data_IF_766572908192
#
_entry.id   IF_766572908192
#
_cell.length_a   1.000
_cell.length_b   1.000
_cell.length_c   1.000
_cell.angle_alpha   90.00
_cell.angle_beta   90.00
_cell.angle_gamma   90.00
#
_symmetry.space_group_name_H-M   'P 1'
#
loop_
_entity.id
_entity.type
_entity.pdbx_description
1 polymer ?
#
# COMPACT_ATOMS: atom_id res chain seq x y z
N UNK A 1 3.90 -13.73 -8.42
CA UNK A 1 4.12 -12.62 -7.26
C UNK A 1 3.66 -13.03 -6.15
N UNK A 2 2.30 -12.54 -6.18
CA UNK A 2 1.33 -12.50 -4.90
C UNK A 2 0.09 -13.94 -5.30
N UNK A 3 0.05 -14.51 -4.18
CA UNK A 3 -1.03 -15.85 -4.48
C UNK A 3 -2.02 -15.82 -3.64
N UNK A 4 -3.13 -15.54 -3.93
CA UNK A 4 -4.44 -15.62 -3.16
C UNK A 4 -5.23 -16.95 -3.12
N UNK A 5 -5.30 -17.83 -1.95
CA UNK A 5 -6.15 -19.30 -2.53
C UNK A 5 -6.97 -19.14 -1.39
N UNK A 6 -8.57 -19.09 -1.46
CA UNK A 6 -9.38 -20.01 -1.19
C UNK A 6 -9.42 -18.80 0.53
N UNK A 7 -9.55 -17.61 0.44
CA UNK A 7 -8.52 -16.31 1.67
C UNK A 7 -9.97 -16.67 1.89
N UNK A 8 -10.39 -16.60 3.31
CA UNK A 8 -11.85 -16.24 3.87
C UNK A 8 -11.22 -15.47 5.55
N UNK A 9 -12.53 -14.44 5.64
CA UNK A 9 -11.38 -14.49 7.05
C UNK A 9 -13.11 -13.80 7.65
N UNK A 10 -13.68 -14.14 9.13
CA UNK A 10 -14.84 -14.29 9.89
C UNK A 10 -14.32 -13.35 10.94
N UNK A 11 -15.39 -12.21 11.02
CA UNK A 11 -15.04 -11.53 12.55
C UNK A 11 -16.40 -11.85 13.15
N UNK A 12 -16.37 -13.14 13.86
CA UNK A 12 -17.74 -13.66 15.33
C UNK A 12 -18.37 -14.00 13.62
N UNK A 13 -20.15 -13.49 14.14
CA UNK A 13 -21.03 -14.13 13.00
C UNK A 13 -20.37 -13.61 11.57
N UNK A 14 -19.82 -12.44 11.33
CA UNK A 14 -20.08 -11.73 9.90
C UNK A 14 -18.57 -12.19 9.31
N UNK A 15 -19.26 -12.68 7.44
CA UNK A 15 -18.26 -12.78 6.87
C UNK A 15 -17.63 -11.39 6.43
N UNK A 16 -16.02 -11.48 6.65
CA UNK A 16 -15.63 -10.35 6.13
C UNK A 16 -14.74 -10.32 4.60
N UNK A 17 -14.65 -11.78 4.29
CA UNK A 17 -14.00 -12.20 2.91
C UNK A 17 -14.38 -13.94 3.07
N UNK A 18 -14.76 -13.87 2.11
CA UNK A 18 -14.89 -15.44 1.48
C UNK A 18 -14.82 -15.90 0.48
N UNK A 19 -14.13 -16.89 0.28
CA UNK A 19 -13.17 -18.16 -0.61
C UNK A 19 -12.57 -17.16 -1.73
N UNK A 20 -12.10 -15.70 -1.50
CA UNK A 20 -11.50 -15.25 -2.30
C UNK A 20 -10.41 -15.85 -2.60
N UNK A 21 -9.81 -15.60 -3.96
CA UNK A 21 -8.91 -16.40 -5.10
C UNK A 21 -8.55 -15.43 -5.90
N UNK A 22 -6.87 -14.95 -6.16
CA UNK A 22 -6.65 -14.48 -7.08
C UNK A 22 -4.89 -14.18 -7.03
N UNK A 23 -4.61 -14.00 -8.49
CA UNK A 23 -2.92 -13.92 -8.70
C UNK A 23 -2.78 -12.94 -9.27
N UNK A 24 -1.84 -12.00 -8.72
CA UNK A 24 -1.04 -11.09 -9.53
C UNK A 24 0.47 -10.99 -9.71
N UNK A 25 0.93 -11.06 -11.30
CA UNK A 25 2.40 -11.04 -11.81
C UNK A 25 3.09 -10.12 -11.39
N UNK A 26 4.55 -10.14 -11.45
CA UNK A 26 5.40 -9.18 -11.18
C UNK A 26 5.60 -8.03 -11.96
N UNK A 27 5.32 -6.98 -11.70
CA UNK A 27 5.51 -5.64 -12.38
C UNK A 27 3.92 -5.29 -12.92
N UNK A 28 2.98 -6.58 -12.62
CA UNK A 28 1.48 -5.90 -12.55
C UNK A 28 0.85 -4.93 -11.43
N UNK A 29 -0.23 -3.92 -11.96
CA UNK A 29 -0.66 -3.01 -10.74
C UNK A 29 -2.10 -3.48 -11.51
N UNK A 30 -2.51 -4.26 -9.99
CA UNK A 30 -3.86 -5.06 -9.60
C UNK A 30 -4.96 -4.21 -8.92
N UNK A 31 -5.82 -3.78 -9.81
CA UNK A 31 -7.00 -3.13 -8.74
C UNK A 31 -8.07 -3.65 -8.41
N UNK A 32 -8.07 -3.72 -7.03
CA UNK A 32 -9.33 -4.15 -6.03
C UNK A 32 -10.58 -3.61 -6.05
N UNK A 33 -11.58 -3.72 -6.80
CA UNK A 33 -12.45 -2.82 -6.96
C UNK A 33 -13.86 -3.12 -6.00
N UNK A 34 -14.49 -2.51 -5.04
CA UNK A 34 -15.35 -3.39 -4.57
C UNK A 34 -16.38 -1.69 -4.14
N UNK A 35 -17.38 -2.01 -3.42
CA UNK A 35 -17.77 -0.59 -2.31
C UNK A 35 -17.84 -0.55 -1.21
N UNK A 36 -18.12 0.01 -0.47
CA UNK A 36 -17.57 0.34 0.89
C UNK A 36 -18.13 -0.87 2.11
N UNK A 37 -17.23 -1.36 2.75
CA UNK A 37 -17.78 -3.00 3.26
C UNK A 37 -17.57 -3.99 2.76
N UNK A 38 -17.30 -4.04 1.41
CA UNK A 38 -16.83 -5.54 0.81
C UNK A 38 -15.86 -6.33 0.99
N UNK A 39 -15.25 -6.17 2.08
CA UNK A 39 -13.92 -6.59 2.67
C UNK A 39 -12.67 -6.20 1.90
N UNK A 40 -12.22 -4.87 1.03
CA UNK A 40 -11.21 -4.61 0.45
C UNK A 40 -10.66 -4.58 1.71
N UNK A 41 -10.35 -3.50 2.77
CA UNK A 41 -9.11 -2.80 3.55
C UNK A 41 -8.96 -4.42 4.56
N UNK A 42 -10.08 -5.27 4.40
CA UNK A 42 -9.79 -6.85 5.30
C UNK A 42 -8.76 -7.42 4.63
N UNK A 43 -8.80 -7.50 3.13
CA UNK A 43 -7.94 -8.43 2.51
C UNK A 43 -6.88 -7.59 2.35
N UNK A 44 -6.60 -6.61 1.87
CA UNK A 44 -5.24 -5.68 2.46
C UNK A 44 -4.36 -5.63 3.74
N UNK A 45 -5.10 -5.87 4.76
CA UNK A 45 -5.18 -6.20 6.27
C UNK A 45 -4.19 -7.22 6.16
N UNK A 46 -5.10 -8.38 5.59
CA UNK A 46 -4.11 -9.95 5.74
C UNK A 46 -3.28 -10.04 4.66
N UNK A 47 -3.10 -9.45 3.73
CA UNK A 47 -2.30 -9.18 2.86
C UNK A 47 -0.27 -8.62 3.45
N UNK A 48 -1.27 -7.20 4.34
CA UNK A 48 -0.25 -6.90 5.24
C UNK A 48 0.52 -7.90 5.86
N UNK A 49 -0.16 -8.92 6.77
CA UNK A 49 -0.16 -9.51 7.87
C UNK A 49 -0.40 -8.81 9.30
N UNK A 50 -1.22 -8.08 8.83
CA UNK A 50 -1.99 -7.49 10.03
C UNK A 50 -3.05 -8.11 11.09
N UNK A 51 -4.13 -8.70 9.90
CA UNK A 51 -4.81 -9.76 10.08
C UNK A 51 -4.62 -10.77 9.58
N UNK A 52 -5.17 -11.63 10.69
CA UNK A 52 -4.75 -13.27 10.53
C UNK A 52 -5.81 -13.94 9.55
N UNK A 53 -5.94 -14.55 8.69
CA UNK A 53 -6.98 -14.76 7.66
C UNK A 53 -7.46 -16.16 8.87
N UNK A 54 -8.96 -16.56 8.48
CA UNK A 54 -9.48 -17.78 9.46
C UNK A 54 -9.21 -19.22 8.16
N UNK A 55 -9.23 -18.92 7.34
CA UNK A 55 -8.97 -20.29 6.21
C UNK A 55 -8.28 -19.56 5.25
N UNK A 56 -7.50 -20.36 4.00
CA UNK A 56 -6.96 -20.01 2.98
C UNK A 56 -5.40 -19.81 3.43
N UNK A 57 -4.53 -18.96 2.33
CA UNK A 57 -3.23 -18.66 2.60
C UNK A 57 -2.97 -17.51 1.34
N UNK A 58 -1.60 -16.85 1.93
CA UNK A 58 -1.65 -15.47 1.14
C UNK A 58 -0.16 -15.45 1.23
N UNK A 59 0.73 -15.93 -0.27
CA UNK A 59 1.98 -15.74 -0.53
C UNK A 59 2.17 -14.49 -1.39
N UNK A 60 3.37 -14.19 -0.61
CA UNK A 60 3.84 -12.96 -1.20
C UNK A 60 5.76 -13.19 -2.00
N UNK A 61 6.36 -13.58 -2.75
CA UNK A 61 7.19 -14.46 -3.03
C UNK A 61 7.50 -15.35 -3.01
N UNK A 62 6.35 -16.57 -2.92
CA UNK A 62 6.32 -17.50 -2.64
C UNK A 62 6.75 -18.30 -1.09
N UNK A 63 6.67 -16.65 -0.38
CA UNK A 63 6.70 -16.33 1.22
C UNK A 63 5.56 -16.76 1.95
N UNK A 64 4.48 -17.61 2.36
CA UNK A 64 3.18 -17.37 2.96
C UNK A 64 3.04 -16.63 4.34
N UNK A 65 2.52 -15.49 4.26
CA UNK A 65 2.36 -14.29 5.30
C UNK A 65 1.68 -14.47 6.61
N UNK A 66 0.92 -15.64 6.88
CA UNK A 66 1.28 -16.54 8.08
C UNK A 66 1.91 -17.45 9.07
N UNK A 67 2.47 -18.05 7.77
CA UNK A 67 3.80 -18.67 8.09
C UNK A 67 5.34 -18.21 8.65
N UNK A 68 5.67 -17.42 7.77
CA UNK A 68 6.81 -16.54 8.05
C UNK A 68 6.55 -14.61 7.49
N UNK A 69 5.99 -14.47 8.54
CA UNK A 69 5.30 -12.98 8.69
C UNK A 69 6.30 -11.82 8.68
N UNK A 70 7.30 -12.17 9.24
CA UNK A 70 8.73 -11.52 9.18
C UNK A 70 9.04 -11.06 8.11
N UNK A 71 9.70 -12.51 7.21
CA UNK A 71 10.14 -12.60 6.01
C UNK A 71 9.24 -11.68 4.76
N UNK A 72 7.87 -11.99 4.69
CA UNK A 72 6.53 -11.58 4.05
C UNK A 72 6.95 -10.33 3.79
N UNK A 73 6.69 -9.75 4.77
CA UNK A 73 6.79 -8.33 5.16
C UNK A 73 7.70 -7.43 4.85
N UNK A 74 9.52 -8.12 5.09
CA UNK A 74 10.35 -6.98 4.07
C UNK A 74 10.27 -7.07 2.62
N UNK A 75 9.00 -7.72 1.82
CA UNK A 75 8.87 -7.21 0.68
C UNK A 75 7.72 -6.28 -0.19
N UNK A 76 7.20 -5.85 1.32
CA UNK A 76 6.08 -5.09 1.38
C UNK A 76 6.17 -3.99 1.84
N UNK A 77 5.44 -2.96 0.93
CA UNK A 77 5.82 -1.40 1.17
C UNK A 77 4.05 -1.59 1.08
N UNK A 78 3.50 -0.62 2.59
CA UNK A 78 2.08 -0.16 2.59
C UNK A 78 1.35 0.55 3.03
N UNK A 79 0.63 1.45 2.36
CA UNK A 79 0.05 2.65 2.59
C UNK A 79 -1.49 2.38 2.79
N UNK A 80 -1.99 2.07 3.99
CA UNK A 80 -3.26 2.48 4.71
C UNK A 80 -4.36 3.48 4.12
N UNK A 81 -5.50 3.57 4.69
CA UNK A 81 -6.49 4.48 3.77
C UNK A 81 -6.49 5.62 4.79
N UNK A 82 -5.86 5.51 5.71
CA UNK A 82 -5.58 6.82 6.46
C UNK A 82 -4.14 6.52 6.98
N UNK A 83 -2.56 7.17 6.81
CA UNK A 83 -1.44 6.50 6.98
C UNK A 83 -1.41 7.06 8.36
N UNK A 84 -0.09 6.17 9.35
CA UNK A 84 -0.43 6.44 10.82
C UNK A 84 1.00 7.51 11.27
N UNK A 85 0.70 8.67 10.52
CA UNK A 85 1.99 9.56 10.43
C UNK A 85 2.34 10.22 11.86
N UNK A 86 3.64 10.20 12.71
CA UNK A 86 3.72 11.32 13.92
C UNK A 86 3.80 12.33 13.22
N UNK A 87 2.63 13.16 13.48
CA UNK A 87 2.13 14.55 13.29
C UNK A 87 3.20 15.60 13.94
N UNK A 88 3.84 15.36 15.09
CA UNK A 88 4.45 16.52 15.06
C UNK A 88 6.13 16.36 14.59
N UNK A 89 6.61 14.97 14.16
CA UNK A 89 7.90 15.28 13.61
C UNK A 89 7.93 15.40 12.31
N UNK A 90 8.82 16.74 11.73
CA UNK A 90 9.07 16.58 10.44
C UNK A 90 9.09 15.33 9.66
N UNK A 91 8.74 15.35 8.30
CA UNK A 91 9.17 14.62 7.05
C UNK A 91 10.47 14.23 6.91
N UNK A 92 11.57 14.81 7.45
CA UNK A 92 12.65 14.24 7.51
C UNK A 92 13.01 13.10 8.45
N UNK A 93 13.06 13.41 9.94
CA UNK A 93 12.92 12.50 11.04
C UNK A 93 12.13 11.54 11.25
N UNK A 94 10.78 11.71 10.48
CA UNK A 94 10.11 10.56 10.27
C UNK A 94 10.26 9.56 8.81
N UNK A 95 10.95 10.14 8.42
CA UNK A 95 11.93 8.77 7.35
C UNK A 95 13.15 8.69 7.43
N UNK A 96 13.94 9.28 8.56
CA UNK A 96 14.80 8.97 9.45
C UNK A 96 14.64 7.54 10.13
N UNK A 97 13.33 7.89 10.96
CA UNK A 97 12.98 7.14 11.90
C UNK A 97 12.61 5.52 11.27
N UNK A 98 11.70 5.55 9.90
CA UNK A 98 11.45 4.71 9.68
C UNK A 98 12.51 3.75 8.68
N UNK A 99 13.44 4.62 8.26
CA UNK A 99 14.77 4.33 7.54
C UNK A 99 15.49 2.80 8.53
N UNK A 100 15.62 3.85 10.15
CA UNK A 100 16.14 2.90 11.23
C UNK A 100 15.30 1.52 11.51
N UNK A 101 13.92 2.06 11.75
CA UNK A 101 12.77 0.78 12.22
C UNK A 101 12.97 -0.42 10.70
N UNK A 102 13.26 -0.14 9.38
CA UNK A 102 13.29 -1.22 8.67
C UNK A 102 14.36 -1.64 8.37
N UNK A 103 15.62 -1.47 9.01
CA UNK A 103 16.92 -1.60 8.70
C UNK A 103 17.88 -1.75 7.30
N UNK A 104 17.32 -0.45 7.11
CA UNK A 104 17.50 -0.77 5.26
C UNK A 104 19.27 -0.12 5.45
N UNK A 105 19.80 -1.21 4.04
CA UNK A 105 21.04 -1.18 4.01
C UNK A 105 21.59 -0.35 3.20
N UNK A 106 20.59 0.40 2.21
CA UNK A 106 21.41 1.29 1.15
C UNK A 106 21.54 2.86 2.20
N UNK A 107 22.49 3.58 1.66
CA UNK A 107 23.09 4.86 1.84
C UNK A 107 21.97 5.32 2.13
N UNK A 108 21.86 5.79 3.18
CA UNK A 108 20.54 6.99 3.54
C UNK A 108 20.10 7.89 3.09
N UNK A 109 21.22 8.31 3.21
CA UNK A 109 20.66 10.40 2.37
C UNK A 109 20.62 10.04 0.92
N UNK A 110 21.03 9.12 -0.03
CA UNK A 110 20.94 9.32 -1.37
C UNK A 110 19.03 8.06 -1.19
N UNK A 111 18.76 7.06 -0.02
CA UNK A 111 17.53 6.65 -0.12
C UNK A 111 16.83 7.53 -0.17
N UNK A 112 16.80 7.90 1.00
CA UNK A 112 15.54 9.22 1.26
C UNK A 112 15.06 10.29 0.25
N UNK A 113 16.48 10.64 -0.41
CA UNK A 113 16.95 12.00 -1.29
C UNK A 113 15.56 10.90 -2.79
N UNK A 114 15.99 10.23 -2.95
CA UNK A 114 15.71 9.82 -4.00
C UNK A 114 13.90 9.05 -3.87
N UNK A 115 13.29 8.71 -2.77
CA UNK A 115 12.24 8.76 -2.20
C UNK A 115 11.47 9.98 -2.28
N UNK A 116 11.89 11.05 -1.52
CA UNK A 116 11.38 12.21 -1.77
C UNK A 116 11.16 12.82 -2.66
N UNK A 117 12.13 12.85 -3.86
CA UNK A 117 12.24 13.70 -5.67
C UNK A 117 11.21 12.20 -6.13
N UNK A 118 10.41 10.89 -5.77
CA UNK A 118 9.82 10.00 -6.58
C UNK A 118 8.47 11.23 -6.27
N UNK A 119 8.37 10.99 -4.85
CA UNK A 119 6.55 11.02 -4.14
C UNK A 119 6.63 12.70 -4.33
N UNK A 120 7.80 13.62 -4.72
CA UNK A 120 7.72 15.17 -5.03
C UNK A 120 7.28 15.61 -3.28
N UNK A 121 8.11 15.18 -2.45
CA UNK A 121 7.91 16.09 -1.13
C UNK A 121 9.42 16.67 -0.82
N UNK A 122 10.00 16.82 -2.09
CA UNK A 122 11.39 17.69 -1.41
C UNK A 122 11.09 18.97 -0.79
N UNK A 123 10.29 19.80 -1.12
CA UNK A 123 10.12 21.27 -1.06
C UNK A 123 9.49 21.07 0.53
N UNK A 124 9.07 20.06 1.06
CA UNK A 124 8.45 19.73 2.51
C UNK A 124 8.91 18.99 3.28
N UNK A 125 10.59 18.75 3.41
CA UNK A 125 11.31 17.41 3.41
C UNK A 125 11.70 18.10 5.11
N UNK A 126 11.74 19.44 5.80
CA UNK A 126 11.90 20.26 6.72
C UNK A 126 10.60 20.36 7.64
N UNK A 127 9.50 20.40 6.76
CA UNK A 127 8.28 20.67 7.65
C UNK A 127 7.65 19.44 8.64
N UNK A 128 7.41 20.44 9.53
CA UNK A 128 6.11 19.43 10.49
C UNK A 128 5.17 18.93 9.58
N UNK A 129 4.71 17.68 10.04
CA UNK A 129 4.00 16.65 9.54
C UNK A 129 2.31 17.34 9.64
N UNK A 130 2.03 17.76 11.05
CA UNK A 130 0.77 18.30 10.96
C UNK A 130 0.65 19.37 10.05
N UNK A 131 1.75 20.43 9.57
CA UNK A 131 1.14 21.45 9.24
C UNK A 131 0.89 21.27 7.34
N UNK A 132 0.97 20.19 6.82
CA UNK A 132 1.19 19.71 5.58
C UNK A 132 -0.27 19.26 5.24
N UNK A 133 -0.89 20.48 4.32
CA UNK A 133 -2.27 19.52 3.22
C UNK A 133 -2.33 17.91 3.56
N UNK A 134 -3.55 17.18 3.22
CA UNK A 134 -3.96 15.98 3.06
C UNK A 134 -2.83 15.41 1.80
N UNK A 135 -3.17 16.06 0.58
CA UNK A 135 -2.43 15.65 -0.32
C UNK A 135 -0.44 15.54 -0.34
N UNK A 136 0.12 16.26 0.65
CA UNK A 136 1.18 16.85 1.29
C UNK A 136 1.33 14.76 1.55
N UNK A 137 0.39 14.97 3.35
CA UNK A 137 0.71 14.13 4.00
C UNK A 137 0.42 12.22 3.08
N UNK A 138 -0.30 12.53 2.45
CA UNK A 138 -0.96 11.36 1.26
C UNK A 138 1.00 10.35 0.92
N UNK A 139 1.34 11.81 0.19
CA UNK A 139 2.91 11.91 -0.86
C UNK A 139 3.67 10.94 0.67
N UNK A 140 3.71 11.94 1.89
CA UNK A 140 4.32 10.97 2.89
C UNK A 140 4.81 9.71 2.91
N UNK A 141 2.88 9.52 3.34
CA UNK A 141 2.55 7.88 3.51
C UNK A 141 2.96 7.13 2.19
N UNK A 142 3.10 7.22 1.40
CA UNK A 142 3.69 6.70 -0.26
C UNK A 142 4.84 6.90 0.27
N UNK A 143 5.98 7.69 0.63
CA UNK A 143 7.15 7.62 1.03
C UNK A 143 7.73 6.68 2.02
N UNK A 144 6.70 6.44 3.31
CA UNK A 144 7.25 5.41 4.21
C UNK A 144 6.39 4.18 3.47
N UNK A 145 5.73 3.64 2.91
CA UNK A 145 5.77 2.54 1.48
C UNK A 145 6.81 2.33 1.02
N UNK A 146 7.59 2.91 0.88
CA UNK A 146 8.65 2.90 -0.56
C UNK A 146 9.86 2.62 0.07
N UNK A 147 10.08 3.24 1.60
CA UNK A 147 11.17 3.30 2.30
C UNK A 147 11.72 1.18 2.47
N UNK A 148 13.14 1.33 1.63
CA UNK A 148 13.62 -0.15 1.83
C UNK A 148 12.87 -0.75 0.33
N UNK A 149 12.81 0.12 -0.28
CA UNK A 149 12.68 -0.46 -1.73
C UNK A 149 11.88 -1.89 -2.24
N UNK A 150 10.73 -1.83 -1.41
CA UNK A 150 9.77 -3.49 -1.38
C UNK A 150 9.39 -3.59 -2.84
N UNK A 151 9.57 -5.04 -2.57
CA UNK A 151 9.36 -5.07 -4.85
C UNK A 151 7.72 -5.24 -4.76
N UNK A 152 6.92 -5.26 -3.53
CA UNK A 152 5.81 -5.45 -3.81
C UNK A 152 4.76 -3.92 -3.10
N UNK A 153 3.68 -3.47 -3.26
CA UNK A 153 3.43 -2.31 -2.69
C UNK A 153 1.96 -2.42 -2.62
N UNK A 154 1.12 -2.81 -1.45
CA UNK A 154 -0.08 -2.62 -0.93
C UNK A 154 -0.63 -0.58 -0.85
N UNK A 155 -1.68 -0.32 -1.44
CA UNK A 155 -2.02 0.80 -0.82
C UNK A 155 -3.61 0.82 -1.37
N UNK A 156 -4.18 1.14 0.04
CA UNK A 156 -5.48 1.24 0.03
C UNK A 156 -6.08 2.54 0.30
N UNK A 157 -6.65 2.64 -0.76
CA UNK A 157 -7.75 4.13 -0.99
C UNK A 157 -6.37 5.02 -1.24
N UNK A 158 -5.77 5.05 -2.29
CA UNK A 158 -4.70 6.16 -1.93
C UNK A 158 -5.24 7.30 -2.94
N UNK A 159 -5.86 7.51 -3.23
CA UNK A 159 -7.08 9.08 -3.54
C UNK A 159 -8.04 9.77 -2.70
N UNK A 160 -8.48 8.56 -1.50
CA UNK A 160 -9.41 9.06 -0.94
C UNK A 160 -9.07 10.49 -0.67
N UNK A 161 -10.37 11.60 -0.53
CA UNK A 161 -10.51 12.99 -0.30
C UNK A 161 -9.17 13.68 -0.94
N UNK A 162 -8.70 13.19 -1.39
CA UNK A 162 -8.16 14.14 -2.32
C UNK A 162 -8.85 15.45 -3.83
N UNK A 163 -7.94 16.08 -3.94
CA UNK A 163 -8.76 17.22 -5.09
C UNK A 163 -8.83 16.64 -6.22
N UNK A 164 -9.23 17.13 -7.27
CA UNK A 164 -9.41 16.41 -8.52
C UNK A 164 -7.72 16.39 -9.33
N UNK A 165 -7.04 17.10 -9.19
CA UNK A 165 -5.50 17.70 -9.41
C UNK A 165 -4.73 16.68 -8.64
N UNK A 166 -4.73 16.80 -7.60
CA UNK A 166 -4.15 15.59 -6.82
C UNK A 166 -4.34 14.14 -6.70
N UNK A 167 -5.29 13.68 -7.12
CA UNK A 167 -5.76 12.25 -7.92
C UNK A 167 -5.21 12.35 -9.35
N UNK A 168 -4.97 12.67 -9.77
CA UNK A 168 -4.76 13.01 -11.19
C UNK A 168 -2.91 12.52 -10.53
N UNK A 169 -2.55 13.30 -9.93
CA UNK A 169 -0.82 13.08 -9.47
C UNK A 169 -0.66 12.19 -8.69
N UNK A 170 -1.49 11.31 -8.03
CA UNK A 170 -1.20 10.38 -7.50
C UNK A 170 -1.18 9.07 -8.41
N UNK A 171 -2.04 9.16 -9.39
CA UNK A 171 -2.55 8.23 -10.07
C UNK A 171 -1.32 8.15 -11.09
N UNK A 172 -0.65 9.38 -11.65
CA UNK A 172 0.38 9.80 -12.15
C UNK A 172 1.87 8.62 -11.55
N UNK A 173 1.67 8.85 -10.31
CA UNK A 173 2.80 8.44 -9.15
C UNK A 173 2.62 6.93 -9.20
N UNK A 174 1.25 6.40 -9.08
CA UNK A 174 1.42 5.28 -8.93
C UNK A 174 1.50 4.32 -10.44
N UNK A 175 1.74 4.10 -11.69
CA UNK A 175 1.92 4.12 -12.71
C UNK A 175 3.24 4.48 -12.86
N UNK A 176 4.16 5.35 -12.67
CA UNK A 176 5.34 5.32 -12.42
C UNK A 176 5.98 4.34 -11.84
N UNK A 177 5.85 4.30 -10.32
CA UNK A 177 6.15 3.26 -9.07
C UNK A 177 5.89 1.74 -9.71
N UNK A 178 4.59 1.26 -10.64
CA UNK A 178 4.08 -0.04 -11.36
C UNK A 178 5.78 -0.07 -12.30
N UNK A 179 6.46 0.41 -12.65
CA UNK A 179 7.33 -0.43 -13.58
C UNK A 179 8.42 -0.74 -13.08
N UNK A 180 8.60 -0.22 -11.45
CA UNK A 180 9.66 -1.19 -10.57
C UNK A 180 9.42 -1.73 -9.70
N UNK A 181 7.71 -2.03 -9.23
CA UNK A 181 7.25 -2.50 -7.97
C UNK A 181 5.98 -2.93 -8.61
N UNK A 182 5.21 -4.18 -8.30
CA UNK A 182 4.08 -5.05 -8.49
C UNK A 182 3.33 -4.54 -6.95
N UNK A 183 2.20 -3.61 -7.71
CA UNK A 183 0.86 -2.88 -6.61
C UNK A 183 -0.08 -3.92 -6.78
N UNK A 184 -0.85 -3.48 -5.48
CA UNK A 184 -2.46 -4.13 -5.09
C UNK A 184 -2.48 -2.50 -4.91
N UNK A 185 -3.61 -2.03 -5.28
CA UNK A 185 -4.17 -0.75 -4.61
C UNK A 185 -5.66 -1.03 -4.75
N UNK A 186 -6.38 -0.88 -3.83
CA UNK A 186 -7.57 -0.60 -3.44
C UNK A 186 -8.64 0.57 -4.08
N UNK A 187 -9.58 0.32 -4.63
CA UNK A 187 -10.94 1.75 -5.10
C UNK A 187 -11.96 1.29 -4.79
N UNK A 188 -13.56 2.22 -4.42
CA UNK A 188 -14.44 2.16 -4.78
C UNK A 188 -14.62 2.99 -6.17
N UNK A 189 -13.72 3.26 -6.86
CA UNK A 189 -14.52 4.11 -7.79
C UNK A 189 -13.35 3.40 -9.08
N UNK A 190 -14.44 3.36 -9.96
CA UNK A 190 -14.00 2.09 -11.32
C UNK A 190 -13.16 3.49 -12.01
N UNK A 191 -13.69 4.32 -13.00
CA UNK A 191 -12.55 5.26 -13.42
C UNK A 191 -11.02 5.57 -12.88
N UNK A 192 -10.77 4.98 -11.61
CA UNK A 192 -9.66 5.48 -10.73
C UNK A 192 -8.92 4.15 -11.34
N UNK A 193 -9.64 2.72 -11.34
CA UNK A 193 -9.10 1.69 -11.42
C UNK A 193 -8.64 1.31 -12.79
N UNK A 194 -9.51 1.94 -13.72
CA UNK A 194 -9.47 1.86 -15.38
C UNK A 194 -7.94 2.54 -15.67
N UNK A 195 -8.14 3.63 -14.94
CA UNK A 195 -6.91 4.64 -15.45
C UNK A 195 -5.63 4.01 -15.38
N UNK A 196 -5.12 3.22 -14.12
CA UNK A 196 -3.92 2.79 -13.57
C UNK A 196 -3.69 1.28 -13.54
N UNK A 197 -4.68 0.33 -13.34
CA UNK A 197 -4.47 -0.94 -13.30
C UNK A 197 -4.46 -1.57 -14.59
N UNK A 198 -3.65 -3.08 -14.69
CA UNK A 198 -3.67 -3.42 -15.55
C UNK A 198 -4.77 -4.86 -15.36
N UNK A 199 -5.01 -5.14 -14.85
CA UNK A 199 -5.81 -6.11 -14.07
C UNK A 199 -6.64 -5.69 -12.90
N UNK A 200 -8.22 -6.02 -12.95
CA UNK A 200 -8.86 -5.85 -11.77
C UNK A 200 -9.70 -7.04 -11.00
N UNK A 201 -10.13 -6.76 -9.91
CA UNK A 201 -10.54 -7.95 -9.19
C UNK A 201 -11.50 -7.08 -8.66
N UNK A 202 -12.76 -7.48 -9.30
CA UNK A 202 -14.53 -7.39 -8.26
C UNK A 202 -14.58 -7.65 -6.90
N UNK A 203 -14.79 -7.22 -6.07
CA UNK A 203 -15.09 -7.86 -4.90
C UNK A 203 -16.73 -7.27 -4.51
N UNK A 204 -17.23 -7.82 -3.85
CA UNK A 204 -19.35 -7.88 -3.29
C UNK A 204 -19.38 -8.58 -2.34
N UNK A 205 -19.45 -8.05 -1.39
CA UNK A 205 -20.13 -9.12 0.15
C UNK A 205 -18.82 -9.89 0.53
N UNK A 206 -17.42 -9.76 0.26
CA UNK A 206 -16.91 -10.66 0.78
C UNK A 206 -16.16 -11.56 -0.30
#
# INVERSE_FOLDING_TARGET
MIEISNLTKRNGQKLAVDDVSFYVDRGEILGFLGPNGAGKSTTMNILTGYLSATSGSCKINGVDILEDPIKAKQSIGYLPEQPPLYLDMTVKEYLDFLYDLKKVKQPRAAHIQEICEIVQITNVYGRVIKHLSKGYRQRVGLAQALIGNPEVLILDEPTVGLDPKQIIEIRNLIKKLGKKHTIILSSHILPEVQAVCDKVVVIHQG
#
